data_IF_435871346115
#
_entry.id   IF_435871346115
#
_cell.length_a   1.000
_cell.length_b   1.000
_cell.length_c   1.000
_cell.angle_alpha   90.00
_cell.angle_beta   90.00
_cell.angle_gamma   90.00
#
_symmetry.space_group_name_H-M   'P 1'
#
loop_
_entity.id
_entity.type
_entity.pdbx_description
1 polymer ?
#
# COMPACT_ATOMS: atom_id res chain seq x y z
N UNK A 1 -7.13 16.08 -3.77
CA UNK A 1 -5.77 16.11 -2.73
C UNK A 1 -5.53 16.72 -2.09
N UNK A 2 -4.39 16.11 -1.06
CA UNK A 2 -4.74 16.56 -0.50
C UNK A 2 -4.24 17.75 0.12
N UNK A 3 -5.36 18.59 1.27
CA UNK A 3 -5.53 19.91 0.88
C UNK A 3 -4.45 20.59 2.18
N UNK A 4 -4.28 20.12 3.12
CA UNK A 4 -2.76 20.18 4.23
C UNK A 4 -1.75 20.10 4.03
N UNK A 5 -0.61 20.61 4.29
CA UNK A 5 0.67 19.80 5.11
C UNK A 5 0.16 18.15 5.52
N UNK A 6 -0.71 17.69 6.95
CA UNK A 6 -0.69 16.92 7.32
C UNK A 6 -0.97 16.02 6.59
N UNK A 7 -1.98 15.83 6.01
CA UNK A 7 -2.82 15.02 4.64
C UNK A 7 -1.93 14.21 4.05
N UNK A 8 -1.19 15.28 3.29
CA UNK A 8 0.39 15.17 2.34
C UNK A 8 1.18 14.05 2.99
N UNK A 9 1.44 14.62 3.92
CA UNK A 9 2.34 13.44 5.41
C UNK A 9 2.07 12.36 5.47
N UNK A 10 0.64 11.74 5.62
CA UNK A 10 -0.18 10.86 6.11
C UNK A 10 -0.26 10.01 4.52
N UNK A 11 -0.72 10.94 3.79
CA UNK A 11 -0.82 9.93 2.46
C UNK A 11 0.74 9.09 1.95
N UNK A 12 1.55 10.02 2.18
CA UNK A 12 2.88 9.94 1.87
C UNK A 12 3.19 8.78 2.86
N UNK A 13 3.15 8.76 3.82
CA UNK A 13 3.58 7.27 4.95
C UNK A 13 2.98 6.35 4.56
N UNK A 14 1.54 6.40 3.64
CA UNK A 14 0.73 5.32 3.10
C UNK A 14 1.51 4.68 2.05
N UNK A 15 1.52 5.36 1.17
CA UNK A 15 2.46 5.23 -0.02
C UNK A 15 4.07 4.42 -0.11
N UNK A 16 5.02 4.71 1.25
CA UNK A 16 5.60 4.18 1.64
C UNK A 16 5.79 3.43 2.08
N UNK A 17 4.58 2.58 3.05
CA UNK A 17 4.68 1.64 3.52
C UNK A 17 4.03 0.54 2.12
N UNK A 18 3.41 1.11 1.47
CA UNK A 18 2.74 0.13 -0.01
C UNK A 18 3.98 -0.51 -0.53
N UNK A 19 5.07 0.61 -0.70
CA UNK A 19 6.37 0.76 -1.51
C UNK A 19 7.05 -0.86 -0.99
N UNK A 20 6.97 -0.41 0.22
CA UNK A 20 7.62 -1.42 1.14
C UNK A 20 7.38 -3.02 0.60
N UNK A 21 5.75 -3.15 0.67
CA UNK A 21 5.35 -4.26 0.83
C UNK A 21 5.15 -4.83 -0.68
N UNK A 22 5.06 -3.74 -1.40
CA UNK A 22 5.37 -4.40 -3.23
C UNK A 22 7.13 -4.54 -3.01
N UNK A 23 7.87 -4.25 -2.95
CA UNK A 23 9.22 -4.75 -2.58
C UNK A 23 9.47 -5.83 -1.94
N UNK A 24 8.84 -6.21 -0.94
CA UNK A 24 9.08 -7.85 -0.09
C UNK A 24 8.34 -8.47 -1.10
N UNK A 25 7.12 -8.27 -2.06
CA UNK A 25 6.16 -8.96 -2.96
C UNK A 25 7.05 -9.82 -3.75
N UNK A 26 8.13 -8.64 -4.91
CA UNK A 26 8.97 -8.61 -5.45
C UNK A 26 9.94 -9.64 -5.16
N UNK A 27 10.65 -9.43 -3.73
CA UNK A 27 11.46 -10.56 -3.38
C UNK A 27 11.21 -11.91 -3.12
N UNK A 28 9.72 -12.38 -2.56
CA UNK A 28 9.25 -13.30 -2.64
C UNK A 28 8.92 -14.39 -3.49
N UNK A 29 8.82 -13.74 -4.94
CA UNK A 29 8.53 -14.01 -6.56
C UNK A 29 9.92 -14.44 -7.16
N UNK A 30 10.82 -13.81 -6.20
CA UNK A 30 12.34 -13.71 -6.75
C UNK A 30 12.58 -15.29 -6.78
N UNK A 31 12.31 -14.90 -5.24
CA UNK A 31 12.83 -16.29 -4.37
C UNK A 31 12.03 -17.67 -4.32
N UNK A 32 11.11 -17.80 -5.31
CA UNK A 32 10.17 -18.72 -5.62
C UNK A 32 9.20 -19.64 -4.61
N UNK A 33 9.25 -17.92 -3.75
CA UNK A 33 7.95 -18.43 -2.30
C UNK A 33 6.41 -19.76 -2.80
N UNK A 34 5.98 -19.76 -2.13
CA UNK A 34 4.54 -20.61 -2.38
C UNK A 34 3.83 -19.79 -2.65
N UNK A 35 2.52 -19.95 -3.55
CA UNK A 35 1.75 -19.24 -4.07
C UNK A 35 0.45 -18.72 -2.87
N UNK A 36 0.32 -19.32 -1.76
CA UNK A 36 -0.10 -19.28 -0.76
C UNK A 36 0.33 -17.70 -0.18
N UNK A 37 1.66 -17.93 0.04
CA UNK A 37 2.58 -16.54 0.28
C UNK A 37 2.13 -14.97 -0.24
N UNK A 38 2.55 -15.47 -1.90
CA UNK A 38 2.52 -14.50 -2.63
C UNK A 38 0.72 -14.04 -2.58
N UNK A 39 -0.08 -14.60 -2.38
CA UNK A 39 -1.69 -14.29 -2.77
C UNK A 39 -1.91 -13.47 -1.01
N UNK A 40 -1.21 -14.12 0.00
CA UNK A 40 -1.74 -13.16 0.88
C UNK A 40 -1.16 -11.24 0.69
N UNK A 41 0.83 -11.50 0.74
CA UNK A 41 1.18 -10.66 0.07
C UNK A 41 0.22 -9.42 -0.44
N UNK A 42 -0.19 -10.19 -1.84
CA UNK A 42 -0.95 -9.20 -2.52
C UNK A 42 -2.29 -9.10 -2.49
N UNK A 43 -2.61 -9.95 -0.72
CA UNK A 43 -4.17 -9.45 -0.92
C UNK A 43 -4.06 -7.82 0.13
N UNK A 44 -2.37 -8.20 0.80
CA UNK A 44 -2.34 -7.17 2.15
C UNK A 44 -2.12 -6.09 1.15
N UNK A 45 -1.33 -5.69 0.07
CA UNK A 45 -1.09 -4.38 -0.57
C UNK A 45 -2.29 -4.29 -1.46
N UNK A 46 -3.47 -4.83 -1.59
CA UNK A 46 -4.36 -4.76 -2.42
C UNK A 46 -5.50 -3.79 -1.00
N UNK A 47 -5.51 -4.30 -0.28
CA UNK A 47 -5.85 -3.92 1.54
C UNK A 47 -5.40 -2.46 1.92
N UNK A 48 -4.27 -2.07 1.70
CA UNK A 48 -3.48 -1.20 1.91
C UNK A 48 -3.58 0.36 0.88
N UNK A 49 -3.84 -0.15 -0.53
CA UNK A 49 -4.05 0.66 -1.39
C UNK A 49 -5.46 1.19 -1.38
N UNK A 50 -6.57 0.04 -0.56
CA UNK A 50 -7.80 0.41 -0.56
C UNK A 50 -8.30 1.31 0.36
N UNK A 51 -6.85 1.58 1.77
CA UNK A 51 -7.49 2.20 2.74
C UNK A 51 -6.78 3.53 2.28
N UNK A 52 -5.39 3.54 1.54
CA UNK A 52 -4.93 4.95 1.06
C UNK A 52 -6.15 5.57 0.26
N UNK A 53 -6.90 4.52 -0.81
CA UNK A 53 -8.05 5.61 -1.55
C UNK A 53 -8.98 6.19 -0.81
N UNK A 54 -9.23 5.64 0.13
CA UNK A 54 -10.39 5.99 1.16
C UNK A 54 -10.07 7.26 1.72
N UNK A 55 -8.97 7.30 2.31
CA UNK A 55 -8.27 8.73 3.12
C UNK A 55 -8.34 9.97 2.25
N UNK A 56 -7.66 9.40 0.66
CA UNK A 56 -7.96 10.21 -0.36
C UNK A 56 -8.93 11.10 -0.65
N UNK A 57 -9.88 10.24 -0.85
CA UNK A 57 -11.41 10.29 -1.22
C UNK A 57 -12.24 11.48 0.29
N UNK A 58 -11.85 10.97 1.39
CA UNK A 58 -12.28 11.73 2.71
C UNK A 58 -11.53 13.18 2.71
N UNK A 59 -10.49 13.40 1.87
CA UNK A 59 -9.86 14.89 1.89
C UNK A 59 -10.30 15.30 0.86
N UNK A 60 -11.19 14.56 -0.45
CA UNK A 60 -11.66 15.10 -1.27
C UNK A 60 -13.20 15.84 -0.82
N UNK A 61 -14.01 15.09 0.06
CA UNK A 61 -15.16 15.24 0.23
C UNK A 61 -15.96 16.63 1.30
#
# INVERSE_FOLDING_TARGET
>A
MPHSPEEKKQALTRIRRIKGQVATLEQALDAGAECPAILQQLAAVRGAVNGLMATVLESYL
#
